data_IF_562647435381
#
_entry.id   IF_562647435381
#
_cell.length_a   1.000
_cell.length_b   1.000
_cell.length_c   1.000
_cell.angle_alpha   90.00
_cell.angle_beta   90.00
_cell.angle_gamma   90.00
#
_symmetry.space_group_name_H-M   'P 1'
#
loop_
_entity.id
_entity.type
_entity.pdbx_description
1 polymer ?
#
# COMPACT_ATOMS: atom_id res chain seq x y z
N UNK A 1 -28.37 22.30 10.15
CA UNK A 1 -29.66 22.42 10.37
C UNK A 1 -29.92 21.93 11.74
N UNK A 2 -29.08 20.72 12.13
CA UNK A 2 -28.80 20.47 13.56
C UNK A 2 -27.90 21.23 14.81
N UNK A 3 -26.94 22.12 14.38
CA UNK A 3 -26.18 22.92 14.76
C UNK A 3 -26.21 23.50 16.37
N UNK A 4 -27.53 24.13 16.22
CA UNK A 4 -28.27 25.01 17.44
C UNK A 4 -28.35 23.75 19.15
N UNK A 5 -29.11 22.94 18.02
CA UNK A 5 -29.42 21.34 19.33
C UNK A 5 -28.75 20.85 19.62
N UNK A 6 -27.69 20.43 19.06
CA UNK A 6 -26.14 20.16 19.54
C UNK A 6 -25.27 21.01 19.95
N UNK A 7 -25.86 22.33 19.94
CA UNK A 7 -24.90 23.34 20.35
C UNK A 7 -23.28 23.59 19.46
N UNK A 8 -23.02 23.12 18.68
CA UNK A 8 -21.61 23.27 17.99
C UNK A 8 -21.44 24.83 17.08
N UNK A 9 -20.52 24.83 16.70
CA UNK A 9 -20.08 25.68 15.72
C UNK A 9 -20.07 25.98 14.73
N UNK A 10 -20.09 24.40 14.05
CA UNK A 10 -19.62 24.45 12.42
C UNK A 10 -20.38 22.98 12.55
N UNK A 11 -20.29 22.12 11.14
CA UNK A 11 -20.75 21.03 10.75
C UNK A 11 -19.88 19.58 11.19
N UNK A 12 -19.75 18.83 12.14
CA UNK A 12 -18.44 17.99 12.75
C UNK A 12 -18.60 16.89 11.27
N UNK A 13 -19.24 16.72 10.47
CA UNK A 13 -19.21 15.52 9.95
C UNK A 13 -19.65 15.51 8.12
N UNK A 14 -18.81 17.04 7.71
CA UNK A 14 -18.41 17.35 6.55
C UNK A 14 -17.68 16.66 5.75
N UNK A 15 -18.16 15.60 4.78
CA UNK A 15 -17.41 15.17 3.39
C UNK A 15 -16.10 16.00 2.77
N UNK A 16 -16.43 17.02 3.05
CA UNK A 16 -15.32 18.11 1.91
C UNK A 16 -13.82 17.88 2.76
N UNK A 17 -12.65 17.36 2.16
CA UNK A 17 -11.53 18.07 3.36
C UNK A 17 -11.20 18.98 3.90
N UNK A 18 -11.09 19.07 4.77
CA UNK A 18 -10.45 19.66 5.76
C UNK A 18 -9.51 19.75 7.18
N UNK A 19 -8.20 20.38 6.74
CA UNK A 19 -7.13 19.95 7.58
C UNK A 19 -7.61 20.09 8.75
N UNK A 20 -8.03 20.95 9.36
CA UNK A 20 -8.53 21.09 11.15
C UNK A 20 -9.04 20.12 11.76
N UNK A 21 -9.83 19.53 11.13
CA UNK A 21 -10.60 17.68 11.10
C UNK A 21 -9.81 17.04 11.12
N UNK A 22 -8.46 16.91 11.38
CA UNK A 22 -7.41 15.80 10.83
C UNK A 22 -6.58 15.10 12.21
N UNK A 23 -8.01 14.07 12.45
CA UNK A 23 -7.42 13.13 13.56
C UNK A 23 -6.18 12.52 13.04
N UNK A 24 -4.97 12.72 13.69
CA UNK A 24 -3.56 12.00 13.76
C UNK A 24 -3.73 10.82 14.27
N UNK A 25 -4.38 9.65 14.18
CA UNK A 25 -3.98 8.44 14.76
C UNK A 25 -2.88 7.80 14.24
N UNK A 26 -2.33 6.68 15.45
CA UNK A 26 -0.94 6.39 15.30
C UNK A 26 -0.41 5.77 13.64
N UNK A 27 -1.27 5.68 12.58
CA UNK A 27 -1.21 5.35 11.30
C UNK A 27 -0.93 6.78 10.20
N UNK A 28 -1.97 7.83 10.82
CA UNK A 28 -1.56 9.11 10.35
C UNK A 28 -0.74 9.43 10.77
N UNK A 29 -0.40 9.88 11.73
CA UNK A 29 1.17 10.42 12.52
C UNK A 29 2.10 9.33 11.81
N UNK A 30 2.53 8.17 11.32
CA UNK A 30 3.41 7.65 10.18
C UNK A 30 3.36 7.99 9.01
N UNK A 31 2.36 7.42 8.83
CA UNK A 31 2.24 8.00 7.26
C UNK A 31 2.61 10.21 6.90
N UNK A 32 2.50 10.30 7.61
CA UNK A 32 2.25 12.05 7.66
C UNK A 32 4.41 12.22 8.03
N UNK A 33 4.89 11.54 8.84
CA UNK A 33 6.34 11.28 9.29
C UNK A 33 7.11 11.05 7.72
N UNK A 34 6.39 10.13 6.91
CA UNK A 34 7.13 9.55 5.97
C UNK A 34 7.12 10.22 4.92
N UNK A 35 5.92 11.30 4.72
CA UNK A 35 5.56 12.43 3.63
C UNK A 35 6.80 13.33 3.88
N UNK A 36 6.93 14.12 5.37
CA UNK A 36 7.90 14.54 5.22
C UNK A 36 9.22 14.12 5.67
N UNK A 37 9.41 13.30 5.58
CA UNK A 37 10.74 12.59 5.26
C UNK A 37 11.28 12.80 3.53
N UNK A 38 10.67 12.86 2.54
CA UNK A 38 10.74 13.69 1.41
C UNK A 38 11.71 14.79 1.11
N UNK A 39 11.10 15.79 2.65
CA UNK A 39 11.90 17.21 2.36
C UNK A 39 13.11 16.96 2.45
N UNK A 40 14.17 15.74 3.52
CA UNK A 40 14.92 16.02 3.80
C UNK A 40 16.00 14.64 2.51
N UNK A 41 15.23 14.28 2.42
CA UNK A 41 16.05 13.25 1.40
C UNK A 41 15.49 13.37 -0.44
N UNK A 42 16.35 13.42 -0.99
CA UNK A 42 15.90 13.61 -2.18
C UNK A 42 15.75 12.13 -2.84
N UNK A 43 16.76 11.22 -2.18
CA UNK A 43 16.69 9.86 -2.96
C UNK A 43 15.69 8.76 -2.84
N UNK A 44 14.97 8.89 -4.18
CA UNK A 44 13.53 7.94 -4.08
C UNK A 44 12.24 8.27 -3.70
N UNK A 45 11.15 7.73 -4.33
CA UNK A 45 9.51 8.19 -4.04
C UNK A 45 9.19 7.18 -2.49
N UNK A 46 8.14 8.18 -2.28
CA UNK A 46 7.39 8.10 -0.94
C UNK A 46 6.02 7.36 -1.82
N UNK A 47 5.66 6.52 -1.31
CA UNK A 47 4.03 5.82 -1.98
C UNK A 47 2.98 5.85 -0.96
N UNK A 48 1.72 6.42 -0.88
CA UNK A 48 0.69 6.54 0.07
C UNK A 48 -0.11 5.66 -0.10
N UNK A 49 -0.42 4.66 0.23
CA UNK A 49 -1.67 4.06 -0.40
C UNK A 49 -2.70 3.23 0.76
N UNK A 50 -4.22 3.44 0.62
CA UNK A 50 -5.10 3.65 1.43
C UNK A 50 -6.48 3.55 0.99
N UNK A 51 -7.24 3.03 1.53
CA UNK A 51 -8.80 2.60 0.93
C UNK A 51 -9.73 3.87 0.62
N UNK A 52 -10.53 4.09 -0.17
CA UNK A 52 -11.27 5.21 -0.35
C UNK A 52 -11.54 5.38 0.81
N UNK A 53 -11.91 6.76 0.79
CA UNK A 53 -12.32 7.62 1.82
C UNK A 53 -11.73 7.38 3.33
N UNK A 54 -10.22 6.55 2.76
CA UNK A 54 -9.14 6.79 4.34
C UNK A 54 -8.56 8.34 5.01
N UNK A 55 -9.21 8.91 4.04
CA UNK A 55 -8.16 10.57 4.87
C UNK A 55 -6.88 10.81 4.06
N UNK A 56 -6.19 10.06 3.03
CA UNK A 56 -5.12 10.11 2.21
C UNK A 56 -5.24 12.11 1.62
N UNK A 57 -6.28 12.68 0.91
CA UNK A 57 -6.05 13.78 0.65
C UNK A 57 -6.09 15.08 1.28
N UNK A 58 -7.34 14.42 2.85
CA UNK A 58 -6.58 15.56 4.22
C UNK A 58 -5.04 15.42 4.25
N UNK A 59 -5.11 13.89 4.21
CA UNK A 59 -3.43 14.03 5.08
C UNK A 59 -2.55 14.80 4.07
N UNK A 60 -2.56 14.75 2.78
CA UNK A 60 -1.65 15.74 2.07
C UNK A 60 -1.88 16.91 2.07
N UNK A 61 -2.85 17.60 2.34
CA UNK A 61 -3.38 18.40 2.28
C UNK A 61 -2.74 19.50 3.58
N UNK A 62 -3.25 18.81 5.01
CA UNK A 62 -2.00 19.43 6.32
C UNK A 62 -0.82 18.83 5.82
N UNK A 63 -0.52 17.84 5.01
CA UNK A 63 1.42 18.37 5.04
C UNK A 63 1.64 19.43 4.63
N UNK A 64 0.97 19.98 3.25
CA UNK A 64 1.12 21.00 2.56
C UNK A 64 1.28 21.94 3.15
N UNK A 65 -0.01 22.02 4.31
CA UNK A 65 -0.34 23.38 4.93
C UNK A 65 1.09 23.85 5.80
N UNK A 66 1.62 22.87 6.67
CA UNK A 66 3.02 22.98 6.96
C UNK A 66 4.47 23.41 6.44
N UNK A 67 4.42 22.89 5.13
CA UNK A 67 5.50 23.01 4.33
C UNK A 67 6.34 24.45 4.43
N UNK A 68 7.33 24.41 4.65
CA UNK A 68 8.54 25.82 4.76
C UNK A 68 8.24 26.51 3.13
N UNK A 69 8.55 27.70 3.23
CA UNK A 69 8.21 28.64 2.25
C UNK A 69 9.23 28.72 1.15
N UNK A 70 10.35 27.63 1.14
CA UNK A 70 11.48 27.27 0.32
C UNK A 70 10.91 26.12 -0.67
N UNK A 71 9.58 25.11 -0.73
CA UNK A 71 9.22 24.03 -1.00
C UNK A 71 8.54 24.92 -2.00
N UNK A 72 8.67 24.46 -3.17
CA UNK A 72 7.70 24.64 -4.55
C UNK A 72 7.29 23.22 -4.63
N UNK A 73 5.89 23.30 -5.02
CA UNK A 73 4.93 21.94 -4.96
C UNK A 73 4.54 22.16 -6.04
N UNK A 74 4.33 20.80 -6.91
CA UNK A 74 3.18 20.91 -7.97
C UNK A 74 2.47 19.31 -7.31
N UNK A 75 0.68 19.91 -7.42
CA UNK A 75 0.16 18.76 -7.15
C UNK A 75 -0.77 18.56 -8.47
N UNK A 76 -0.77 16.31 -8.85
CA UNK A 76 -1.58 16.64 -9.96
C UNK A 76 -2.90 15.90 -9.29
N UNK A 77 -4.14 15.71 -9.75
CA UNK A 77 -5.06 15.65 -8.97
C UNK A 77 -5.71 14.70 -10.29
N UNK A 78 -5.58 15.16 -11.47
CA UNK A 78 -5.50 14.46 -12.49
C UNK A 78 -4.85 13.44 -13.15
N UNK A 79 -5.25 12.64 -13.25
CA UNK A 79 -4.17 11.26 -13.38
C UNK A 79 -5.16 10.45 -14.99
N UNK A 80 -5.78 10.63 -15.60
CA UNK A 80 -6.73 10.31 -16.73
C UNK A 80 -5.68 10.85 -18.06
N UNK A 81 -4.45 11.15 -17.83
CA UNK A 81 -3.55 11.76 -19.13
C UNK A 81 -2.37 11.16 -19.82
N UNK A 82 -2.24 11.56 -20.97
CA UNK A 82 -1.08 11.21 -21.46
C UNK A 82 0.53 11.50 -20.94
N UNK A 83 1.37 10.98 -21.48
CA UNK A 83 2.57 12.04 -20.81
C UNK A 83 3.19 12.98 -21.57
N UNK A 84 2.36 13.55 -22.30
CA UNK A 84 2.35 15.06 -22.63
C UNK A 84 1.58 15.90 -21.78
N UNK A 85 0.37 15.56 -21.77
CA UNK A 85 -0.53 15.99 -21.17
C UNK A 85 -0.03 16.32 -19.46
N UNK A 86 0.33 15.42 -18.52
CA UNK A 86 1.30 14.93 -17.76
C UNK A 86 2.29 15.85 -17.54
N UNK A 87 3.33 16.13 -18.38
CA UNK A 87 3.98 17.33 -18.43
C UNK A 87 3.63 18.49 -18.72
N UNK A 88 2.92 18.95 -19.13
CA UNK A 88 2.01 20.11 -19.21
C UNK A 88 1.70 20.70 -18.25
N UNK A 89 0.80 19.83 -17.56
CA UNK A 89 0.00 19.86 -16.12
C UNK A 89 0.91 20.18 -14.75
N UNK A 90 2.54 19.35 -14.98
CA UNK A 90 3.28 19.52 -14.31
C UNK A 90 4.01 21.14 -14.15
N UNK A 91 4.14 21.69 -15.65
CA UNK A 91 4.52 22.78 -15.49
C UNK A 91 3.74 24.17 -15.92
N UNK A 92 2.48 23.73 -15.91
CA UNK A 92 0.93 24.96 -15.34
C UNK A 92 0.75 24.84 -13.83
N UNK A 93 1.54 23.66 -13.34
CA UNK A 93 1.67 24.07 -11.43
C UNK A 93 2.77 24.77 -11.58
N UNK A 94 3.51 24.80 -12.31
CA UNK A 94 4.93 25.98 -11.62
C UNK A 94 4.64 27.21 -12.64
N UNK A 95 3.61 27.75 -13.24
CA UNK A 95 3.34 28.77 -13.70
C UNK A 95 3.99 29.25 -15.24
N UNK A 96 3.79 27.96 -16.22
CA UNK A 96 4.37 28.40 -17.51
C UNK A 96 2.84 28.33 -18.21
N UNK A 97 3.14 28.36 -19.54
CA UNK A 97 2.05 28.07 -20.59
C UNK A 97 2.63 27.34 -21.66
N UNK A 98 2.43 25.55 -21.26
CA UNK A 98 2.95 24.80 -22.22
C UNK A 98 2.20 23.77 -23.13
N UNK A 99 1.26 24.63 -23.66
CA UNK A 99 0.16 24.10 -24.37
C UNK A 99 0.44 23.41 -25.90
N UNK A 100 1.50 24.71 -26.45
CA UNK A 100 1.77 24.58 -27.88
C UNK A 100 3.46 23.71 -27.89
N UNK A 101 4.40 23.30 -26.86
CA UNK A 101 5.25 22.52 -26.74
C UNK A 101 5.35 20.93 -27.02
N UNK A 102 6.50 21.16 -27.61
CA UNK A 102 6.17 19.18 -28.03
C UNK A 102 7.25 19.07 -26.45
N UNK A 103 6.83 17.30 -26.81
CA UNK A 103 7.60 17.02 -25.59
C UNK A 103 8.94 16.92 -25.07
N UNK A 104 10.02 17.20 -26.45
CA UNK A 104 11.08 17.24 -25.75
C UNK A 104 11.18 18.77 -24.98
N UNK A 105 10.81 20.07 -25.65
CA UNK A 105 10.79 21.23 -25.16
C UNK A 105 9.97 21.29 -23.75
N UNK A 106 8.84 20.61 -23.59
CA UNK A 106 8.80 20.16 -21.98
C UNK A 106 9.26 19.98 -20.90
N UNK A 107 10.24 18.86 -21.64
CA UNK A 107 11.37 18.36 -20.66
C UNK A 107 12.44 19.01 -20.45
N UNK A 108 12.91 19.92 -21.59
CA UNK A 108 13.94 21.00 -21.33
C UNK A 108 13.76 21.70 -21.14
N UNK A 109 12.30 22.67 -21.08
CA UNK A 109 11.45 23.70 -19.69
C UNK A 109 11.45 23.25 -18.20
N UNK A 110 11.17 21.45 -18.33
CA UNK A 110 11.04 21.43 -16.90
C UNK A 110 12.13 20.99 -16.04
N UNK A 111 13.24 20.31 -16.92
CA UNK A 111 14.87 20.28 -16.38
C UNK A 111 15.13 22.01 -16.15
N UNK A 112 15.08 22.98 -16.84
CA UNK A 112 16.09 24.44 -16.61
C UNK A 112 15.49 24.46 -15.24
N UNK A 113 13.74 24.38 -15.30
CA UNK A 113 13.19 24.85 -14.00
C UNK A 113 13.35 24.17 -12.61
N UNK A 114 14.13 23.11 -12.55
CA UNK A 114 13.92 22.21 -11.48
C UNK A 114 15.66 22.69 -11.13
N UNK A 115 16.78 22.92 -12.07
CA UNK A 115 18.13 23.43 -12.10
C UNK A 115 18.03 24.82 -11.13
N UNK A 116 17.28 25.50 -11.56
CA UNK A 116 17.18 27.19 -11.21
C UNK A 116 16.41 27.59 -9.98
N UNK A 117 15.47 25.92 -9.55
CA UNK A 117 15.09 25.94 -8.23
C UNK A 117 15.92 25.42 -6.90
N UNK A 118 16.88 24.52 -7.64
CA UNK A 118 18.02 24.22 -7.31
C UNK A 118 18.89 25.23 -6.39
N UNK A 119 19.63 26.19 -7.69
CA UNK A 119 20.50 26.96 -7.74
C UNK A 119 19.84 28.53 -6.37
N UNK A 120 18.84 28.79 -6.63
CA UNK A 120 18.00 29.43 -5.38
C UNK A 120 17.81 28.63 -4.43
N UNK A 121 18.39 27.36 -3.93
CA UNK A 121 18.25 26.82 -3.18
C UNK A 121 16.90 26.06 -2.38
N UNK A 122 15.71 26.39 -2.95
CA UNK A 122 14.54 25.78 -3.35
C UNK A 122 14.40 24.30 -3.60
N UNK A 123 13.08 23.49 -3.04
CA UNK A 123 13.26 22.01 -2.84
C UNK A 123 11.61 21.82 -4.24
N UNK A 124 12.15 21.18 -5.22
CA UNK A 124 11.15 20.91 -5.00
C UNK A 124 10.57 19.82 -5.07
N UNK A 125 9.09 19.65 -5.07
CA UNK A 125 7.82 18.49 -4.79
C UNK A 125 6.83 18.04 -5.61
N UNK A 126 7.33 16.65 -6.37
CA UNK A 126 5.98 16.46 -7.01
C UNK A 126 4.38 15.48 -5.74
N UNK A 127 3.37 15.72 -6.21
CA UNK A 127 2.61 14.96 -5.46
C UNK A 127 1.50 14.66 -6.68
N UNK A 128 1.41 13.20 -6.48
CA UNK A 128 0.20 12.64 -7.25
C UNK A 128 -0.75 12.23 -6.53
N UNK A 129 -1.69 12.20 -6.54
CA UNK A 129 -3.04 11.49 -5.64
C UNK A 129 -3.79 10.89 -6.66
N UNK A 130 -4.46 10.02 -6.76
CA UNK A 130 -4.88 9.07 -7.48
C UNK A 130 -4.07 8.35 -8.51
N UNK A 131 -3.13 8.21 -8.02
CA UNK A 131 -2.19 7.77 -8.65
C UNK A 131 -2.09 6.62 -9.68
N UNK A 132 -3.01 5.63 -9.11
CA UNK A 132 -3.59 4.23 -9.85
C UNK A 132 -4.11 4.36 -11.23
N UNK A 133 -4.44 5.27 -11.36
CA UNK A 133 -5.30 5.70 -12.70
C UNK A 133 -4.47 6.33 -13.92
N UNK A 134 -2.73 6.35 -12.92
CA UNK A 134 -1.64 7.07 -14.17
C UNK A 134 -1.81 5.52 -15.12
N UNK A 135 -1.56 5.48 -16.66
CA UNK A 135 -0.71 5.02 -17.28
C UNK A 135 0.83 4.07 -16.97
N UNK A 136 0.77 3.12 -17.52
CA UNK A 136 2.19 2.67 -16.82
C UNK A 136 3.30 3.32 -17.85
N UNK A 137 3.03 4.12 -19.06
CA UNK A 137 3.92 5.06 -19.74
C UNK A 137 3.93 5.90 -19.02
N UNK A 138 3.13 7.25 -18.47
CA UNK A 138 3.29 8.42 -17.04
C UNK A 138 4.16 7.48 -16.07
N UNK A 139 3.85 6.61 -15.36
CA UNK A 139 5.02 6.00 -14.49
C UNK A 139 5.99 6.12 -14.60
N UNK A 140 6.60 5.53 -15.55
CA UNK A 140 8.07 5.87 -16.48
C UNK A 140 8.57 6.52 -16.90
N UNK A 141 7.80 7.77 -17.02
CA UNK A 141 7.91 9.22 -17.57
C UNK A 141 8.27 9.72 -16.09
N UNK A 142 7.41 9.85 -15.20
CA UNK A 142 8.23 10.15 -13.24
C UNK A 142 9.25 9.19 -13.07
N UNK A 143 9.21 7.77 -13.22
CA UNK A 143 10.54 7.22 -13.31
C UNK A 143 11.74 8.08 -13.52
N UNK A 144 11.50 9.05 -15.27
CA UNK A 144 12.72 9.23 -15.66
C UNK A 144 13.02 10.84 -15.35
N UNK A 145 12.28 11.36 -15.18
CA UNK A 145 12.65 12.85 -14.06
C UNK A 145 12.75 12.58 -12.93
N UNK A 146 12.51 11.44 -12.40
CA UNK A 146 13.38 11.22 -10.96
C UNK A 146 15.22 10.92 -11.55
N UNK A 147 15.33 10.87 -12.52
CA UNK A 147 16.75 10.40 -12.74
C UNK A 147 17.66 11.63 -12.93
N UNK A 148 16.92 12.92 -13.07
CA UNK A 148 16.93 14.59 -13.00
C UNK A 148 18.16 14.55 -11.93
N UNK A 149 19.44 15.12 -12.07
CA UNK A 149 19.75 14.82 -11.18
C UNK A 149 21.17 16.14 -11.08
N UNK A 150 21.41 17.27 -10.58
CA UNK A 150 22.78 17.91 -10.20
C UNK A 150 23.94 17.43 -10.41
N UNK A 151 25.83 17.70 -10.22
CA UNK A 151 26.56 16.74 -10.38
C UNK A 151 26.83 16.46 -8.88
N UNK A 152 25.81 16.64 -7.99
CA UNK A 152 25.77 15.90 -6.21
C UNK A 152 24.90 15.46 -5.80
N UNK A 153 23.00 15.93 -6.34
CA UNK A 153 21.84 15.78 -5.91
C UNK A 153 20.82 15.69 -6.31
N UNK A 154 19.79 14.51 -6.32
CA UNK A 154 18.60 15.29 -7.14
C UNK A 154 17.45 16.13 -6.71
N UNK A 155 16.96 16.57 -8.05
CA UNK A 155 16.19 18.18 -7.46
C UNK A 155 14.90 17.75 -7.64
N UNK A 156 14.50 16.25 -7.96
CA UNK A 156 12.83 16.46 -7.82
C UNK A 156 12.54 15.52 -6.61
N UNK A 157 11.81 15.67 -5.77
CA UNK A 157 11.26 15.04 -4.46
C UNK A 157 9.51 14.50 -5.08
N UNK A 158 9.30 13.14 -5.08
CA UNK A 158 7.87 12.83 -5.35
C UNK A 158 7.36 11.96 -4.62
N UNK A 159 6.07 12.43 -4.25
CA UNK A 159 5.11 11.58 -3.40
C UNK A 159 3.82 10.94 -4.80
N UNK A 160 3.49 9.61 -4.01
CA UNK A 160 2.44 9.00 -4.90
C UNK A 160 1.51 8.45 -3.99
N UNK A 161 0.45 9.35 -3.86
CA UNK A 161 -0.93 8.70 -3.58
C UNK A 161 -1.78 7.89 -4.29
N UNK A 162 -2.86 6.85 -3.34
CA UNK A 162 -3.40 6.53 -4.44
C UNK A 162 -4.22 5.07 -3.41
N UNK A 163 -4.77 4.19 -4.37
CA UNK A 163 -5.96 3.41 -3.81
C UNK A 163 -5.07 2.32 -4.18
N UNK A 164 -5.22 0.98 -3.08
CA UNK A 164 -4.23 -0.43 -2.86
C UNK A 164 -3.95 -0.87 -4.13
N UNK A 165 -4.44 -0.58 -5.69
CA UNK A 165 -4.38 -0.99 -6.51
C UNK A 165 -3.05 -0.06 -7.46
N UNK A 166 -2.56 1.06 -7.05
CA UNK A 166 -1.19 1.51 -6.95
C UNK A 166 -0.25 0.14 -6.45
N UNK A 167 -0.04 -0.38 -5.78
CA UNK A 167 1.00 -1.32 -4.98
C UNK A 167 1.10 -2.30 -6.47
N UNK A 168 -0.33 -2.65 -6.59
CA UNK A 168 0.09 -4.14 -7.58
C UNK A 168 0.53 -3.55 -8.95
N UNK A 169 -0.05 -2.05 -9.41
CA UNK A 169 0.62 -1.87 -10.19
C UNK A 169 1.64 -2.20 -10.37
N UNK A 170 2.36 -1.00 -9.05
CA UNK A 170 3.75 -0.77 -9.28
C UNK A 170 4.88 -2.28 -9.25
N UNK A 171 3.86 -3.28 -8.47
CA UNK A 171 4.82 -4.37 -8.53
C UNK A 171 4.44 -5.57 -9.72
N UNK A 172 3.90 -4.82 -10.71
CA UNK A 172 3.89 -5.21 -12.15
C UNK A 172 5.39 -5.58 -13.01
N UNK A 173 5.13 -6.74 -13.53
CA UNK A 173 6.58 -6.41 -14.27
C UNK A 173 7.21 -5.60 -15.19
N UNK A 174 6.29 -4.67 -15.35
CA UNK A 174 6.80 -3.88 -16.81
C UNK A 174 6.80 -2.40 -15.50
N UNK A 175 6.86 -2.60 -14.43
CA UNK A 175 7.43 -1.35 -13.77
C UNK A 175 8.50 -2.04 -12.76
N UNK A 176 9.20 -2.65 -12.57
CA UNK A 176 10.06 -3.15 -11.81
C UNK A 176 11.01 -1.88 -11.71
N UNK A 177 11.68 -1.35 -12.51
CA UNK A 177 12.39 -0.42 -12.68
C UNK A 177 12.22 1.03 -11.55
N UNK A 178 10.87 1.49 -11.72
CA UNK A 178 10.53 2.50 -10.93
C UNK A 178 10.28 1.79 -9.47
N UNK A 179 9.65 0.32 -9.03
CA UNK A 179 9.37 0.17 -7.80
C UNK A 179 10.76 0.04 -7.05
N UNK A 180 11.64 -0.29 -7.81
CA UNK A 180 13.57 -0.30 -7.05
C UNK A 180 13.38 1.09 -6.65
N UNK A 181 12.99 2.36 -7.11
CA UNK A 181 13.60 3.65 -6.70
C UNK A 181 12.23 3.86 -5.44
N UNK A 182 11.51 3.18 -5.25
CA UNK A 182 10.54 3.22 -4.16
C UNK A 182 11.23 2.82 -2.95
N UNK A 183 11.46 4.32 -1.68
CA UNK A 183 12.31 4.57 -0.70
C UNK A 183 11.32 3.81 0.68
N UNK A 184 10.00 4.21 0.36
CA UNK A 184 8.87 4.20 1.36
C UNK A 184 7.98 3.64 0.58
N UNK A 185 7.11 2.51 1.56
CA UNK A 185 5.34 2.07 0.76
C UNK A 185 4.91 2.34 2.72
N UNK A 186 3.77 3.14 2.37
CA UNK A 186 2.73 3.10 3.51
C UNK A 186 1.13 3.05 2.75
N UNK A 187 0.71 1.62 3.83
CA UNK A 187 -0.67 2.04 3.21
C UNK A 187 -1.63 2.26 4.37
N UNK A 188 -2.03 3.12 4.56
CA UNK A 188 -3.53 3.74 5.84
C UNK A 188 -4.50 2.99 5.36
N UNK A 189 -4.09 2.22 6.51
CA UNK A 189 -5.35 1.40 6.86
C UNK A 189 -6.78 2.15 7.58
N UNK A 190 -7.26 1.43 7.40
CA UNK A 190 -8.80 2.33 8.38
C UNK A 190 -8.55 2.40 9.56
N UNK A 191 -9.10 3.05 10.38
CA UNK A 191 -8.97 3.26 11.88
C UNK A 191 -9.44 1.78 12.51
N UNK A 192 -9.24 1.72 13.78
CA UNK A 192 -9.12 0.53 14.52
C UNK A 192 -10.48 1.03 15.49
N UNK A 193 -11.37 0.14 15.99
CA UNK A 193 -11.99 0.12 17.06
C UNK A 193 -12.34 1.55 18.20
N UNK A 194 -11.02 1.77 18.63
CA UNK A 194 -11.02 2.94 19.68
C UNK A 194 -10.29 3.73 18.65
N UNK A 195 -10.02 4.49 17.61
CA UNK A 195 -9.60 5.20 16.99
C UNK A 195 -11.00 6.31 16.54
N UNK A 196 -11.91 5.00 16.19
CA UNK A 196 -13.24 5.32 15.69
C UNK A 196 -14.00 5.82 16.61
N UNK A 197 -13.92 5.86 17.47
CA UNK A 197 -14.66 6.46 18.76
C UNK A 197 -13.88 7.67 19.25
N UNK A 198 -12.41 8.04 19.11
CA UNK A 198 -11.50 8.79 19.40
C UNK A 198 -11.49 9.80 18.19
N UNK A 199 -11.89 9.44 17.23
CA UNK A 199 -12.21 10.01 15.49
C UNK A 199 -13.39 11.32 15.56
N UNK A 200 -14.31 10.46 16.27
CA UNK A 200 -15.96 10.97 15.94
C UNK A 200 -15.48 12.01 17.48
N UNK A 201 -15.48 11.56 18.45
CA UNK A 201 -14.77 12.61 19.29
C UNK A 201 -14.20 13.74 19.62
N UNK A 202 -12.60 13.80 18.74
CA UNK A 202 -12.02 14.28 17.44
C UNK A 202 -13.16 15.68 16.80
N UNK A 203 -13.57 15.37 16.05
CA UNK A 203 -14.51 16.07 14.81
C UNK A 203 -15.18 16.61 15.79
N UNK A 204 -16.47 15.94 16.73
CA UNK A 204 -17.06 16.99 17.61
C UNK A 204 -16.19 18.03 17.96
N UNK A 205 -15.65 18.38 19.35
CA UNK A 205 -14.56 18.66 19.51
C UNK A 205 -14.07 20.17 19.06
N UNK A 206 -13.62 19.41 17.54
CA UNK A 206 -13.40 20.72 16.72
C UNK A 206 -14.72 21.66 16.52
N UNK A 207 -15.37 20.72 15.86
CA UNK A 207 -17.08 21.45 16.27
C UNK A 207 -17.53 22.25 16.98
N UNK A 208 -17.00 22.67 18.17
CA UNK A 208 -16.75 23.33 19.49
C UNK A 208 -17.81 22.09 20.43
N UNK A 209 -18.32 20.79 20.71
CA UNK A 209 -19.13 20.35 21.38
C UNK A 209 -18.27 20.33 22.84
N UNK A 210 -17.14 20.95 23.45
CA UNK A 210 -16.59 21.64 24.67
C UNK A 210 -16.66 20.10 25.59
N UNK A 211 -16.69 19.19 25.30
CA UNK A 211 -16.73 17.75 26.12
C UNK A 211 -18.30 17.32 26.32
N UNK A 212 -19.34 17.97 25.13
CA UNK A 212 -20.66 17.77 25.78
C UNK A 212 -21.02 15.89 24.97
N UNK A 213 -21.30 15.17 25.55
CA UNK A 213 -21.63 13.85 25.29
C UNK A 213 -23.05 13.50 23.87
N UNK A 214 -22.24 14.33 22.98
CA UNK A 214 -23.57 13.79 21.85
C UNK A 214 -23.82 12.86 21.16
N UNK A 215 -22.99 11.88 21.43
CA UNK A 215 -23.02 10.63 21.09
C UNK A 215 -22.79 8.66 22.11
N UNK A 216 -24.38 8.60 22.50
CA UNK A 216 -23.78 7.23 23.58
C UNK A 216 -22.24 6.48 23.04
N UNK A 217 -21.99 5.73 24.11
CA UNK A 217 -21.06 5.42 24.25
C UNK A 217 -21.44 4.16 23.23
N UNK A 218 -22.63 3.38 23.37
CA UNK A 218 -22.97 2.03 23.50
C UNK A 218 -23.24 1.86 21.13
N UNK A 219 -23.83 3.40 21.14
CA UNK A 219 -23.15 3.31 19.62
C UNK A 219 -21.77 3.09 18.71
N UNK A 220 -20.76 3.76 19.31
CA UNK A 220 -19.45 3.38 18.90
C UNK A 220 -19.18 1.95 18.65
N UNK A 221 -19.17 1.09 18.78
CA UNK A 221 -19.93 -0.51 18.48
C UNK A 221 -19.89 -0.34 17.13
N UNK A 222 -21.74 -0.16 16.96
CA UNK A 222 -22.41 0.03 15.32
C UNK A 222 -21.64 0.43 14.81
N UNK A 223 -21.33 1.91 15.18
CA UNK A 223 -21.07 2.72 14.01
C UNK A 223 -19.31 1.96 13.15
N UNK A 224 -18.58 1.26 14.20
CA UNK A 224 -17.49 0.65 13.79
C UNK A 224 -17.39 -0.48 12.75
N UNK A 225 -19.03 -0.85 13.56
CA UNK A 225 -18.91 -2.29 12.79
C UNK A 225 -19.89 -2.31 11.14
N UNK A 226 -20.51 -1.31 10.95
CA UNK A 226 -21.31 -0.53 9.89
C UNK A 226 -20.20 0.15 8.82
N UNK A 227 -19.05 0.30 9.41
CA UNK A 227 -18.04 1.48 8.28
C UNK A 227 -16.41 0.94 8.60
N UNK A 228 -16.44 -0.11 8.83
CA UNK A 228 -14.87 -0.61 9.14
C UNK A 228 -13.83 0.15 9.65
N UNK A 229 -14.14 1.49 10.52
CA UNK A 229 -13.38 2.59 10.79
C UNK A 229 -12.94 3.26 9.47
N UNK A 230 -13.46 3.37 8.01
CA UNK A 230 -13.28 4.57 7.18
C UNK A 230 -13.94 5.62 7.33
N UNK A 231 -13.11 6.61 7.40
CA UNK A 231 -13.20 7.76 8.00
C UNK A 231 -14.84 8.48 6.72
N UNK A 232 -14.68 8.79 6.00
CA UNK A 232 -15.70 8.80 5.27
C UNK A 232 -16.87 7.89 5.71
N UNK A 233 -16.91 6.64 5.60
CA UNK A 233 -18.41 6.54 5.89
C UNK A 233 -18.82 6.56 7.43
N UNK A 234 -17.55 6.48 8.21
CA UNK A 234 -17.68 7.27 9.85
C UNK A 234 -18.51 8.74 9.75
N UNK A 235 -18.36 9.40 9.00
CA UNK A 235 -19.02 11.16 8.83
C UNK A 235 -19.95 10.87 8.25
N UNK A 236 -20.28 10.03 6.99
CA UNK A 236 -22.03 9.73 6.23
C UNK A 236 -23.09 9.42 7.47
N UNK A 237 -22.21 8.48 7.95
CA UNK A 237 -23.58 7.67 9.04
C UNK A 237 -23.40 8.43 10.85
N UNK A 238 -22.81 9.24 11.31
CA UNK A 238 -22.39 10.25 11.77
C UNK A 238 -23.43 11.65 11.76
N UNK A 239 -23.20 11.63 10.75
CA UNK A 239 -24.09 13.28 10.13
C UNK A 239 -25.26 12.86 9.87
N UNK A 240 -25.99 11.59 9.24
CA UNK A 240 -27.32 10.90 9.18
C UNK A 240 -27.91 10.70 10.64
N UNK A 241 -27.01 10.08 11.44
CA UNK A 241 -27.33 9.79 12.88
C UNK A 241 -27.53 11.12 13.76
N UNK A 242 -26.85 12.00 13.29
CA UNK A 242 -27.51 13.20 13.95
C UNK A 242 -28.21 13.99 13.35
N UNK A 243 -28.82 13.95 12.23
CA UNK A 243 -29.86 14.44 11.61
C UNK A 243 -31.49 13.49 12.26
N UNK A 244 -30.89 12.12 12.13
CA UNK A 244 -32.47 11.32 12.80
C UNK A 244 -32.50 11.89 14.21
N UNK A 245 -31.54 12.24 15.17
CA UNK A 245 -31.68 12.37 16.46
C UNK A 245 -32.65 14.10 16.41
N UNK A 246 -32.07 14.58 15.30
CA UNK A 246 -32.25 16.07 15.35
C UNK A 246 -33.93 15.89 15.41
N UNK A 247 -34.80 15.55 14.24
CA UNK A 247 -35.85 15.32 13.82
C UNK A 247 -36.70 14.77 15.16
N UNK A 248 -36.14 14.08 15.80
CA UNK A 248 -37.02 13.97 17.09
C UNK A 248 -36.68 14.64 18.05
N UNK A 249 -36.26 15.98 18.68
CA UNK A 249 -35.87 17.40 19.09
C UNK A 249 -34.94 16.79 20.11
N UNK A 250 -34.02 15.30 19.94
CA UNK A 250 -32.96 14.78 20.89
C UNK A 250 -31.38 15.70 20.69
N UNK A 251 -30.94 16.26 21.48
CA UNK A 251 -29.40 16.46 21.85
C UNK A 251 -28.56 15.43 21.80
N UNK A 252 -29.08 13.90 22.19
CA UNK A 252 -28.05 12.87 22.04
C UNK A 252 -28.63 12.02 21.28
N UNK A 253 -27.33 11.32 20.28
CA UNK A 253 -27.46 9.97 19.01
C UNK A 253 -27.69 9.21 20.06
N UNK A 254 -28.69 8.27 20.05
CA UNK A 254 -28.82 7.31 20.32
C UNK A 254 -28.46 5.66 19.71
N UNK A 255 -28.36 4.54 19.58
CA UNK A 255 -28.30 3.42 18.96
C UNK A 255 -29.35 3.12 17.93
N UNK A 256 -30.77 3.62 18.47
CA UNK A 256 -31.87 3.46 17.40
C UNK A 256 -32.08 4.65 16.73
N UNK A 257 -31.03 5.66 17.04
CA UNK A 257 -30.56 6.91 15.17
C UNK A 257 -29.56 6.55 14.51
N UNK A 258 -29.02 5.60 14.88
CA UNK A 258 -27.92 4.60 14.68
C UNK A 258 -28.73 3.56 13.42
N UNK A 259 -29.51 3.17 14.23
CA UNK A 259 -30.05 1.96 12.93
C UNK A 259 -30.85 2.46 12.44
N UNK A 260 -31.84 3.34 12.94
CA UNK A 260 -32.30 4.45 11.08
C UNK A 260 -31.81 4.43 10.29
N UNK A 261 -30.39 5.33 10.76
CA UNK A 261 -29.20 5.90 9.86
C UNK A 261 -29.20 4.42 8.94
N UNK A 262 -28.89 3.48 9.50
CA UNK A 262 -28.27 2.11 8.25
C UNK A 262 -29.59 1.95 7.68
N UNK A 263 -30.79 1.65 7.56
CA UNK A 263 -31.85 1.57 7.29
C UNK A 263 -32.29 2.70 6.02
N UNK A 264 -32.17 3.91 6.39
CA UNK A 264 -32.23 4.99 5.56
C UNK A 264 -31.21 4.69 4.30
N UNK A 265 -29.45 4.58 5.06
CA UNK A 265 -28.48 4.41 3.72
C UNK A 265 -28.88 3.12 3.02
N UNK A 266 -29.43 2.45 3.46
CA UNK A 266 -29.61 1.23 3.23
C UNK A 266 -28.42 0.38 3.00
N UNK A 267 -27.63 0.25 4.55
CA UNK A 267 -25.98 0.05 4.48
C UNK A 267 -26.37 -1.54 5.37
N UNK A 268 -25.63 -2.53 4.38
CA UNK A 268 -24.88 -3.77 4.87
C UNK A 268 -23.80 -3.28 5.90
N UNK A 269 -22.99 -4.33 6.74
CA UNK A 269 -21.99 -4.46 7.61
C UNK A 269 -20.88 -4.49 6.57
N UNK A 270 -19.73 -3.51 7.17
CA UNK A 270 -18.34 -3.35 6.71
C UNK A 270 -17.49 -4.82 6.04
N UNK A 271 -18.15 -5.61 6.78
CA UNK A 271 -16.91 -7.07 6.25
C UNK A 271 -18.34 -7.44 5.19
N UNK A 272 -19.37 -7.63 5.07
CA UNK A 272 -19.92 -7.79 4.03
C UNK A 272 -19.82 -7.12 2.55
N UNK A 273 -19.66 -5.61 2.82
CA UNK A 273 -19.40 -4.87 1.44
C UNK A 273 -17.85 -5.34 1.01
N UNK A 274 -17.04 -5.55 1.95
CA UNK A 274 -15.58 -5.38 1.56
C UNK A 274 -15.64 -6.74 0.48
N UNK A 275 -15.93 -8.17 1.33
CA UNK A 275 -16.42 -8.88 0.47
C UNK A 275 -17.02 -9.20 -0.87
N UNK A 276 -17.97 -7.73 -0.71
CA UNK A 276 -19.25 -7.98 -1.88
C UNK A 276 -18.24 -6.97 -3.24
N UNK A 277 -17.93 -6.45 -2.61
CA UNK A 277 -16.77 -5.56 -3.44
C UNK A 277 -15.78 -6.03 -3.99
N UNK A 278 -15.30 -7.18 -2.98
CA UNK A 278 -13.63 -7.88 -3.92
C UNK A 278 -14.31 -8.99 -4.77
N UNK A 279 -15.99 -9.56 -4.55
CA UNK A 279 -16.31 -10.56 -5.47
C UNK A 279 -17.25 -9.53 -6.88
N UNK A 280 -17.19 -8.34 -7.02
CA UNK A 280 -17.25 -8.47 -8.76
C UNK A 280 -16.27 -8.32 -9.44
N UNK A 281 -16.64 -9.71 -10.30
CA UNK A 281 -15.69 -9.33 -11.29
C UNK A 281 -15.77 -8.38 -11.89
N UNK A 282 -14.66 -7.92 -13.69
CA UNK A 282 -14.95 -7.11 -14.83
C UNK A 282 -16.25 -8.31 -15.28
N UNK A 283 -16.76 -7.21 -15.72
CA UNK A 283 -18.26 -7.77 -16.51
C UNK A 283 -17.37 -8.92 -17.73
N UNK A 284 -17.44 -10.10 -17.77
CA UNK A 284 -17.43 -11.36 -18.96
C UNK A 284 -18.11 -11.34 -18.69
N UNK A 285 -18.99 -12.31 -20.25
CA UNK A 285 -20.66 -12.58 -19.80
C UNK A 285 -20.14 -14.82 -19.44
N UNK A 286 -20.85 -14.92 -18.54
CA UNK A 286 -21.64 -16.00 -18.51
C UNK A 286 -23.21 -16.32 -17.46
N UNK A 287 -23.65 -16.85 -17.87
CA UNK A 287 -25.08 -17.59 -17.19
C UNK A 287 -25.12 -17.97 -15.44
N UNK A 288 -26.21 -17.30 -14.82
CA UNK A 288 -27.31 -17.98 -13.91
C UNK A 288 -26.27 -19.27 -13.32
N UNK A 289 -26.77 -19.52 -11.68
CA UNK A 289 -27.17 -20.58 -11.32
C UNK A 289 -27.30 -19.88 -9.31
N UNK A 290 -28.25 -20.87 -9.49
CA UNK A 290 -28.89 -20.77 -8.27
C UNK A 290 -28.39 -20.81 -6.43
N UNK A 291 -28.47 -20.24 -5.66
CA UNK A 291 -29.14 -20.68 -4.40
C UNK A 291 -28.79 -21.24 -3.22
N UNK A 292 -28.27 -20.51 -1.94
CA UNK A 292 -27.87 -21.16 -0.25
C UNK A 292 -27.10 -22.07 -0.21
N UNK A 293 -26.32 -21.88 1.28
CA UNK A 293 -26.35 -21.79 2.25
C UNK A 293 -26.00 -20.94 3.26
N UNK A 294 -26.66 -21.13 4.73
CA UNK A 294 -25.87 -19.76 5.59
C UNK A 294 -25.56 -20.74 6.72
N UNK A 295 -24.24 -20.68 6.66
CA UNK A 295 -23.70 -21.49 8.22
C UNK A 295 -22.21 -20.60 8.34
N UNK A 296 -21.54 -19.96 9.28
CA UNK A 296 -20.47 -19.60 10.07
C UNK A 296 -19.40 -19.07 9.00
N UNK A 297 -19.14 -17.58 9.20
CA UNK A 297 -17.97 -16.80 8.87
C UNK A 297 -16.64 -17.44 9.43
N UNK A 298 -16.11 -18.41 9.15
CA UNK A 298 -14.88 -18.48 9.44
C UNK A 298 -13.89 -17.70 8.85
N UNK A 299 -13.49 -16.88 9.83
CA UNK A 299 -12.07 -16.06 9.00
C UNK A 299 -10.90 -17.40 8.31
N UNK A 300 -10.49 -16.42 6.93
CA UNK A 300 -9.70 -17.56 6.32
C UNK A 300 -8.14 -17.92 6.38
N UNK A 301 -8.15 -18.46 7.56
CA UNK A 301 -6.79 -18.89 8.13
C UNK A 301 -5.93 -19.65 6.07
N UNK A 302 -4.82 -19.28 6.02
CA UNK A 302 -4.42 -19.93 4.53
C UNK A 302 -2.62 -20.37 5.06
N UNK A 303 -2.53 -19.94 6.44
CA UNK A 303 -1.05 -20.70 7.18
C UNK A 303 -1.30 -20.19 8.70
N UNK A 304 -0.12 -21.02 9.24
CA UNK A 304 0.29 -20.83 10.65
C UNK A 304 1.49 -20.57 10.67
N UNK A 305 2.08 -19.76 11.92
CA UNK A 305 3.13 -19.88 12.06
C UNK A 305 3.61 -20.39 13.92
N UNK A 306 4.04 -21.64 14.30
CA UNK A 306 4.61 -21.63 15.51
C UNK A 306 6.22 -20.66 15.70
N UNK A 307 6.27 -20.27 16.93
CA UNK A 307 7.14 -19.64 17.48
C UNK A 307 8.04 -20.10 18.38
N UNK A 308 9.12 -20.42 18.30
CA UNK A 308 9.97 -21.21 19.28
C UNK A 308 11.21 -20.54 19.62
N UNK A 309 11.07 -20.95 21.24
CA UNK A 309 12.87 -20.46 21.53
C UNK A 309 13.18 -21.30 22.93
N UNK A 310 14.75 -21.79 22.61
CA UNK A 310 15.12 -22.52 23.07
C UNK A 310 14.99 -24.17 23.39
N UNK A 311 13.93 -24.53 21.97
CA UNK A 311 13.40 -25.66 22.20
C UNK A 311 11.60 -25.69 22.92
N UNK A 312 11.08 -24.49 23.33
CA UNK A 312 9.95 -24.07 23.80
C UNK A 312 9.19 -23.51 23.23
N UNK A 313 7.82 -23.92 22.71
CA UNK A 313 7.08 -23.13 21.66
C UNK A 313 6.35 -22.16 22.59
N UNK A 314 7.13 -20.37 22.08
CA UNK A 314 6.27 -19.47 22.64
C UNK A 314 4.79 -18.27 22.13
N UNK A 315 4.68 -19.00 21.12
CA UNK A 315 3.54 -18.43 20.75
C UNK A 315 2.87 -18.84 19.15
N UNK A 316 1.73 -19.29 18.85
CA UNK A 316 1.04 -19.50 17.55
C UNK A 316 0.25 -18.41 17.01
N UNK A 317 0.47 -18.50 15.83
CA UNK A 317 -0.14 -17.15 15.41
C UNK A 317 -0.42 -18.01 13.99
N UNK A 318 -2.29 -17.02 13.99
CA UNK A 318 -2.92 -17.35 12.23
C UNK A 318 -2.63 -16.72 11.24
N UNK A 319 -2.18 -16.99 10.13
CA UNK A 319 -1.84 -16.25 8.94
C UNK A 319 -3.38 -15.99 7.83
N UNK A 320 -3.85 -15.06 7.89
CA UNK A 320 -4.74 -14.15 6.83
C UNK A 320 -4.14 -13.45 5.83
N UNK A 321 -5.05 -14.04 4.57
CA UNK A 321 -4.46 -12.68 3.49
C UNK A 321 -4.00 -11.31 4.07
N UNK A 322 -3.20 -10.88 3.56
CA UNK A 322 -2.40 -9.71 4.11
C UNK A 322 -0.95 -9.77 3.93
N UNK A 323 -0.80 -8.78 5.20
CA UNK A 323 0.88 -8.71 5.61
C UNK A 323 1.09 -9.15 7.34
N UNK A 324 1.79 -9.79 7.61
CA UNK A 324 2.26 -10.25 9.25
C UNK A 324 3.49 -10.28 9.54
N UNK A 325 3.75 -9.05 9.73
CA UNK A 325 5.43 -7.98 10.67
C UNK A 325 5.68 -8.67 11.70
N UNK A 326 6.67 -9.23 11.71
CA UNK A 326 7.92 -9.91 13.08
C UNK A 326 8.64 -9.02 13.25
N UNK A 327 9.06 -8.46 14.54
CA UNK A 327 9.91 -7.90 14.94
C UNK A 327 9.91 -7.30 17.04
N UNK A 328 11.01 -6.42 17.08
CA UNK A 328 11.07 -6.43 18.12
C UNK A 328 10.19 -5.35 19.32
N UNK A 329 9.59 -4.24 18.32
CA UNK A 329 8.50 -3.62 19.00
C UNK A 329 6.85 -3.83 19.18
N UNK A 330 6.56 -3.70 20.20
CA UNK A 330 5.00 -4.32 20.20
C UNK A 330 4.00 -3.41 19.19
N UNK A 331 4.50 -3.08 18.29
CA UNK A 331 3.69 -2.39 16.68
C UNK A 331 3.85 -3.28 15.52
N UNK A 332 4.29 -4.37 15.87
CA UNK A 332 4.51 -5.58 14.68
C UNK A 332 3.70 -6.74 15.19
N UNK A 333 2.43 -7.59 14.37
CA UNK A 333 1.81 -8.70 14.46
C UNK A 333 2.64 -9.56 14.82
N UNK A 334 3.67 -10.09 15.20
CA UNK A 334 4.01 -10.98 16.24
C UNK A 334 5.61 -10.09 16.83
N UNK A 335 5.19 -9.60 18.47
CA UNK A 335 6.69 -8.64 18.78
C UNK A 335 7.33 -10.10 19.15
N UNK A 336 8.63 -9.85 18.91
CA UNK A 336 9.61 -10.78 19.84
C UNK A 336 10.65 -9.61 20.97
N UNK A 337 10.62 -9.73 22.22
CA UNK A 337 10.82 -8.63 22.52
C UNK A 337 12.74 -9.32 23.07
N UNK A 338 13.38 -8.88 22.09
CA UNK A 338 15.20 -9.69 21.76
C UNK A 338 15.89 -8.63 21.36
N UNK A 339 16.85 -8.16 22.17
CA UNK A 339 18.26 -7.41 21.18
C UNK A 339 18.47 -8.03 20.14
N UNK A 340 18.47 -9.46 19.86
CA UNK A 340 18.91 -9.48 18.69
C UNK A 340 17.96 -9.68 17.53
N UNK A 341 16.54 -8.93 17.51
CA UNK A 341 15.45 -8.80 16.90
C UNK A 341 15.87 -7.41 16.58
N UNK A 342 15.56 -6.54 15.10
CA UNK A 342 15.15 -5.60 14.95
C UNK A 342 14.01 -5.03 14.91
N UNK A 343 13.63 -3.46 15.07
CA UNK A 343 12.41 -2.81 15.79
C UNK A 343 11.10 -3.58 14.69
N UNK A 344 11.67 -3.61 13.16
CA UNK A 344 10.43 -4.54 12.13
C UNK A 344 11.97 -5.64 11.51
N UNK A 345 11.66 -6.57 11.90
CA UNK A 345 12.78 -7.57 11.14
C UNK A 345 12.17 -8.43 10.21
N UNK A 346 11.38 -8.72 10.17
CA UNK A 346 10.65 -9.78 8.84
C UNK A 346 9.24 -9.26 8.63
N UNK A 347 8.73 -9.80 7.55
CA UNK A 347 6.85 -9.98 7.07
C UNK A 347 7.12 -11.42 6.36
N UNK A 348 5.67 -11.77 6.64
CA UNK A 348 5.61 -12.61 5.68
C UNK A 348 4.01 -12.29 5.34
N UNK A 349 3.82 -12.33 3.94
CA UNK A 349 2.79 -11.58 2.88
C UNK A 349 2.16 -12.92 2.38
N UNK A 350 0.97 -12.88 2.77
CA UNK A 350 0.37 -14.25 2.46
C UNK A 350 -0.70 -13.97 1.24
N UNK A 351 -1.06 -14.71 0.67
CA UNK A 351 -2.31 -14.68 -0.67
C UNK A 351 -3.00 -15.93 -0.53
N UNK A 352 -3.98 -15.74 -1.46
CA UNK A 352 -4.90 -16.80 -1.40
C UNK A 352 -3.93 -18.26 -1.96
N UNK A 353 -2.81 -18.26 -2.63
CA UNK A 353 -1.98 -18.82 -3.54
C UNK A 353 -0.48 -19.44 -2.67
N UNK A 354 0.34 -18.17 -2.02
CA UNK A 354 1.60 -18.77 -1.42
C UNK A 354 1.83 -17.52 -0.05
N UNK A 355 2.57 -18.39 0.53
CA UNK A 355 2.71 -16.94 1.87
C UNK A 355 4.95 -17.18 1.19
N UNK A 356 5.25 -15.39 1.53
CA UNK A 356 6.11 -15.19 1.21
C UNK A 356 6.79 -14.34 2.20
N UNK A 357 7.81 -14.84 3.03
CA UNK A 357 8.77 -14.22 3.80
C UNK A 357 9.97 -13.39 3.82
N UNK A 358 9.90 -12.26 3.89
CA UNK A 358 10.82 -10.79 3.67
C UNK A 358 12.01 -10.52 4.86
N UNK A 359 12.95 -10.28 4.60
CA UNK A 359 13.60 -9.65 5.10
C UNK A 359 13.57 -7.71 5.46
N UNK A 360 13.33 -7.37 6.49
CA UNK A 360 12.98 -6.08 6.59
C UNK A 360 14.45 -5.08 6.47
N UNK A 361 15.35 -5.38 5.93
CA UNK A 361 16.43 -4.86 6.33
C UNK A 361 17.24 -5.72 7.59
N UNK A 362 17.08 -6.48 7.99
CA UNK A 362 17.08 -6.80 9.48
C UNK A 362 18.57 -6.45 9.63
N UNK A 363 19.00 -6.03 10.98
CA UNK A 363 20.89 -5.79 11.24
C UNK A 363 21.05 -7.79 11.17
N UNK A 364 20.57 -8.41 11.84
CA UNK A 364 21.30 -9.91 11.97
C UNK A 364 20.78 -10.82 10.46
N UNK A 365 19.47 -10.39 10.08
CA UNK A 365 19.39 -11.38 9.10
C UNK A 365 18.08 -12.04 9.37
N UNK A 366 17.52 -12.78 8.02
CA UNK A 366 16.72 -14.24 8.12
C UNK A 366 17.36 -14.88 7.65
N UNK A 367 16.71 -16.08 7.87
CA UNK A 367 17.56 -17.33 7.55
C UNK A 367 16.42 -18.59 7.48
N UNK A 368 16.61 -19.53 6.71
CA UNK A 368 15.42 -20.57 6.36
C UNK A 368 16.37 -21.48 5.48
N UNK A 369 16.23 -22.79 6.67
CA UNK A 369 17.30 -24.07 6.71
C UNK A 369 18.93 -23.44 6.55
N UNK A 370 18.81 -22.82 7.74
CA UNK A 370 20.86 -22.10 7.55
C UNK A 370 21.00 -21.41 6.41
N UNK A 371 20.26 -21.04 5.29
CA UNK A 371 20.69 -19.77 4.69
C UNK A 371 19.83 -18.45 4.72
N UNK A 372 21.01 -17.24 4.79
CA UNK A 372 20.31 -15.99 4.77
C UNK A 372 18.94 -15.63 3.72
N UNK A 373 18.62 -15.36 3.99
CA UNK A 373 17.56 -14.81 2.52
C UNK A 373 16.71 -13.73 2.88
N UNK A 374 16.44 -12.81 1.77
CA UNK A 374 16.21 -11.52 1.16
C UNK A 374 14.89 -11.79 1.27
N UNK A 375 14.25 -12.72 0.52
CA UNK A 375 12.76 -12.80 0.01
C UNK A 375 12.85 -14.20 -0.46
N UNK A 376 11.73 -15.57 -0.34
CA UNK A 376 11.97 -16.92 -0.13
C UNK A 376 9.81 -17.06 -0.25
N UNK A 377 9.66 -17.61 -1.03
CA UNK A 377 8.30 -18.38 -1.10
C UNK A 377 8.80 -19.61 -0.04
N UNK A 378 7.66 -19.46 1.15
CA UNK A 378 8.15 -20.41 2.16
C UNK A 378 6.89 -21.61 1.86
N UNK A 379 7.29 -23.16 1.92
CA UNK A 379 6.73 -24.07 2.06
C UNK A 379 5.86 -25.12 2.95
N UNK A 380 5.31 -25.79 3.20
CA UNK A 380 4.95 -25.96 4.58
C UNK A 380 6.32 -26.95 5.34
N UNK A 381 6.03 -26.84 6.83
CA UNK A 381 7.07 -27.17 7.34
C UNK A 381 7.96 -26.34 7.52
N UNK A 382 8.79 -25.44 6.34
CA UNK A 382 9.63 -24.39 6.74
C UNK A 382 10.00 -23.77 7.52
N UNK A 383 11.01 -24.27 8.42
CA UNK A 383 11.93 -23.31 9.71
C UNK A 383 12.59 -22.17 9.34
N UNK A 384 12.04 -21.10 9.60
CA UNK A 384 12.28 -19.82 9.66
C UNK A 384 13.40 -19.43 10.63
N UNK A 385 14.06 -18.73 10.80
CA UNK A 385 15.42 -18.58 12.18
C UNK A 385 15.64 -17.25 12.30
N UNK A 386 15.10 -16.49 13.63
CA UNK A 386 15.27 -14.91 13.66
C UNK A 386 16.25 -14.81 15.04
N UNK A 387 17.34 -14.30 14.81
CA UNK A 387 18.02 -14.43 16.02
C UNK A 387 18.01 -15.61 16.88
N UNK A 388 17.63 -15.85 17.86
CA UNK A 388 17.65 -16.90 18.60
C UNK A 388 16.33 -18.17 19.11
N UNK A 389 15.75 -17.29 18.15
CA UNK A 389 14.11 -17.63 17.63
C UNK A 389 13.71 -18.92 16.52
N UNK A 390 13.04 -19.52 16.66
CA UNK A 390 12.91 -20.90 15.38
C UNK A 390 11.23 -20.39 14.94
N UNK A 391 10.78 -20.24 14.19
CA UNK A 391 9.22 -19.69 13.66
C UNK A 391 8.99 -20.91 12.09
N UNK A 392 8.47 -21.87 12.95
CA UNK A 392 7.79 -22.98 11.69
C UNK A 392 6.51 -22.79 11.47
N UNK A 393 6.58 -22.73 9.96
CA UNK A 393 5.71 -22.13 8.89
C UNK A 393 4.93 -23.62 8.51
N UNK A 394 3.23 -23.18 8.61
CA UNK A 394 2.41 -24.64 8.01
C UNK A 394 1.16 -24.30 7.09
N UNK A 395 1.21 -24.49 6.06
CA UNK A 395 0.26 -24.25 4.60
C UNK A 395 -1.13 -24.78 5.27
N UNK A 396 -2.04 -24.04 6.06
CA UNK A 396 -3.36 -25.00 5.74
C UNK A 396 -4.29 -24.43 4.65
N UNK A 397 -3.65 -24.20 3.58
CA UNK A 397 -4.21 -24.26 2.09
C UNK A 397 -4.81 -25.96 1.57
N UNK A 398 -3.53 -26.46 2.23
CA UNK A 398 -3.87 -27.89 1.55
C UNK A 398 -4.60 -29.26 2.66
N UNK A 399 -4.83 -28.42 3.72
CA UNK A 399 -5.65 -29.28 4.60
C UNK A 399 -6.58 -28.99 4.66
N UNK A 400 -7.51 -27.99 3.78
CA UNK A 400 -8.95 -27.87 3.59
C UNK A 400 -9.06 -28.69 2.36
N UNK A 401 -8.22 -28.41 1.24
CA UNK A 401 -8.19 -29.82 0.23
C UNK A 401 -8.96 -30.96 0.56
N UNK A 402 -8.42 -31.47 1.50
CA UNK A 402 -8.65 -32.83 1.97
C UNK A 402 -9.50 -33.17 3.24
N UNK A 403 -10.15 -32.02 3.80
CA UNK A 403 -11.29 -31.79 5.21
C UNK A 403 -12.54 -31.60 3.87
N UNK A 404 -12.44 -31.34 2.32
CA UNK A 404 -13.63 -30.98 1.71
C UNK A 404 -13.89 -32.56 0.89
N UNK A 405 -13.11 -33.95 1.48
CA UNK A 405 -13.22 -35.05 0.37
C UNK A 405 -13.48 -35.97 1.41
N UNK A 406 -13.74 -35.77 2.98
CA UNK A 406 -14.07 -36.78 3.51
C UNK A 406 -15.65 -36.37 4.12
N UNK A 407 -16.62 -35.77 3.52
CA UNK A 407 -17.69 -35.59 3.85
C UNK A 407 -18.73 -36.02 2.46
N UNK A 408 -18.33 -37.06 2.47
CA UNK A 408 -18.98 -37.81 1.01
C UNK A 408 -18.51 -39.36 0.65
N UNK A 409 -19.18 -39.86 2.12
CA UNK A 409 -19.36 -41.57 1.70
C UNK A 409 -20.20 -42.15 2.94
N UNK A 410 -21.17 -41.98 2.48
CA UNK A 410 -22.18 -43.74 3.03
C UNK A 410 -23.07 -43.48 1.83
N UNK A 411 -23.64 -44.35 1.30
CA UNK A 411 -24.32 -45.28 0.86
C UNK A 411 -24.49 -45.84 -0.19
N UNK A 412 -23.95 -47.46 -0.11
CA UNK A 412 -24.85 -48.56 -0.97
C UNK A 412 -24.75 -48.43 -2.63
N UNK A 413 -24.55 -49.90 -3.31
CA UNK A 413 -23.93 -51.41 -2.61
C UNK A 413 -23.32 -51.88 -4.05
N UNK A 414 -22.54 -53.40 -4.12
CA UNK A 414 -21.45 -53.54 -4.90
C UNK A 414 -21.49 -54.59 -6.16
N UNK A 415 -20.52 -54.70 -6.43
CA UNK A 415 -20.52 -56.38 -6.84
C UNK A 415 -18.83 -57.04 -7.33
N UNK A 416 -18.68 -57.59 -6.95
CA UNK A 416 -17.54 -59.20 -7.09
C UNK A 416 -15.83 -58.42 -8.05
N UNK A 417 -14.82 -59.03 -7.31
CA UNK A 417 -13.88 -60.34 -7.29
C UNK A 417 -13.40 -60.60 -8.86
N UNK A 418 -12.21 -60.82 -8.94
CA UNK A 418 -11.21 -62.16 -8.02
C UNK A 418 -9.71 -61.78 -8.21
N UNK A 419 -8.43 -62.44 -7.64
CA UNK A 419 -7.33 -62.32 -7.51
C UNK A 419 -6.83 -63.58 -7.08
N UNK A 420 -5.37 -63.88 -8.17
CA UNK A 420 -4.03 -62.97 -7.80
C UNK A 420 -3.11 -62.45 -8.58
N UNK A 421 -1.79 -62.01 -8.85
CA UNK A 421 -0.37 -62.43 -7.77
C UNK A 421 0.52 -62.75 -8.83
N UNK A 422 1.32 -62.14 -8.73
CA UNK A 422 3.00 -63.06 -9.28
C UNK A 422 3.68 -62.80 -10.88
N UNK A 423 4.90 -62.57 -11.03
CA UNK A 423 5.37 -62.70 -12.19
C UNK A 423 6.90 -61.94 -11.96
N UNK A 424 7.77 -61.98 -11.77
CA UNK A 424 9.03 -61.46 -12.22
C UNK A 424 9.49 -62.13 -13.46
N UNK A 425 11.05 -61.97 -14.09
CA UNK A 425 10.94 -60.17 -14.76
C UNK A 425 11.76 -60.45 -16.08
N UNK A 426 12.73 -59.65 -16.59
CA UNK A 426 13.52 -59.82 -17.47
C UNK A 426 13.08 -58.98 -19.44
N UNK A 427 13.88 -59.03 -20.46
CA UNK A 427 14.68 -57.49 -20.36
C UNK A 427 15.07 -58.13 -21.35
N UNK A 428 16.06 -56.23 -22.04
CA UNK A 428 16.37 -55.94 -22.95
C UNK A 428 17.34 -54.05 -22.96
N UNK A 429 18.59 -55.24 -23.44
CA UNK A 429 19.68 -53.69 -23.41
C UNK A 429 19.47 -53.26 -24.55
N UNK A 430 19.97 -52.13 -24.67
CA UNK A 430 21.20 -51.44 -25.96
C UNK A 430 21.58 -50.09 -25.15
N UNK A 431 22.41 -49.50 -24.58
CA UNK A 431 23.98 -48.66 -25.43
C UNK A 431 23.33 -47.82 -25.94
N UNK A 432 23.95 -46.44 -25.71
CA UNK A 432 25.08 -46.25 -25.45
C UNK A 432 26.30 -45.83 -27.21
N UNK A 433 26.11 -44.55 -27.62
CA UNK A 433 27.05 -44.30 -27.62
C UNK A 433 27.44 -42.31 -28.06
N UNK A 434 28.14 -41.76 -27.63
CA UNK A 434 28.49 -40.30 -27.61
C UNK A 434 29.84 -40.36 -28.31
N UNK A 435 30.15 -39.14 -28.96
CA UNK A 435 29.81 -37.46 -29.30
C UNK A 435 30.31 -37.28 -30.86
N UNK A 436 29.98 -36.19 -30.80
CA UNK A 436 31.61 -35.14 -31.75
C UNK A 436 31.76 -33.54 -31.23
N UNK A 437 32.70 -32.89 -31.08
CA UNK A 437 33.16 -31.44 -31.08
C UNK A 437 33.21 -31.29 -32.31
N UNK A 438 33.28 -29.62 -32.84
CA UNK A 438 34.01 -28.80 -33.09
C UNK A 438 33.43 -27.37 -33.38
N UNK A 439 34.43 -26.40 -32.48
CA UNK A 439 35.67 -25.38 -32.96
C UNK A 439 35.31 -24.66 -33.51
N UNK A 440 35.74 -23.27 -33.16
CA UNK A 440 36.44 -22.21 -33.67
C UNK A 440 36.19 -20.92 -33.07
N UNK A 441 36.76 -20.00 -32.68
CA UNK A 441 36.82 -18.79 -32.10
C UNK A 441 37.98 -18.04 -33.51
N UNK A 442 37.97 -16.98 -33.50
CA UNK A 442 38.89 -15.44 -34.05
C UNK A 442 37.81 -14.32 -33.43
N UNK A 443 37.93 -13.30 -32.77
CA UNK A 443 39.31 -12.49 -32.51
C UNK A 443 39.35 -11.08 -33.67
N UNK A 444 39.05 -10.13 -33.53
CA UNK A 444 39.95 -8.77 -33.44
C UNK A 444 39.62 -7.56 -32.38
N UNK A 445 41.01 -6.79 -32.17
CA UNK A 445 40.72 -5.59 -31.36
C UNK A 445 40.63 -4.51 -32.08
N UNK A 446 40.81 -3.14 -31.69
CA UNK A 446 41.67 -2.51 -31.46
C UNK A 446 41.52 -0.89 -31.32
N UNK A 447 41.93 0.02 -30.35
CA UNK A 447 42.26 1.57 -30.26
C UNK A 447 41.57 2.31 -30.45
N UNK A 448 41.42 3.40 -29.28
CA UNK A 448 41.07 4.79 -28.71
C UNK A 448 42.21 5.87 -28.93
N UNK A 449 41.28 6.95 -29.12
CA UNK A 449 41.61 8.25 -29.52
C UNK A 449 42.88 8.77 -28.60
N UNK A 450 43.28 10.19 -29.09
CA UNK A 450 42.84 11.58 -28.80
C UNK A 450 43.63 12.31 -29.76
N UNK A 451 42.91 13.60 -29.92
CA UNK A 451 43.75 15.05 -29.80
C UNK A 451 42.86 16.03 -30.16
N UNK A 452 43.02 17.14 -28.85
CA UNK A 452 42.60 18.50 -29.21
C UNK A 452 44.22 18.82 -28.82
N UNK A 453 45.05 20.21 -29.51
CA UNK A 453 44.15 21.80 -28.42
C UNK A 453 44.85 22.80 -29.63
N UNK A 454 45.06 24.12 -28.77
CA UNK A 454 44.96 25.55 -28.73
C UNK A 454 43.96 26.02 -29.02
N UNK A 455 43.52 26.98 -28.32
CA UNK A 455 44.31 28.49 -27.70
C UNK A 455 43.92 29.60 -28.64
N UNK A 456 43.35 30.57 -28.46
CA UNK A 456 43.85 31.55 -27.96
C UNK A 456 42.87 32.72 -27.40
N UNK A 457 43.43 33.96 -26.74
CA UNK A 457 42.17 34.45 -26.15
C UNK A 457 41.94 35.95 -27.12
N UNK A 458 40.32 36.73 -26.39
CA UNK A 458 40.71 37.77 -26.97
C UNK A 458 40.34 39.14 -26.02
N UNK A 459 40.71 39.91 -25.23
CA UNK A 459 40.22 40.94 -24.62
C UNK A 459 39.66 42.29 -24.99
N UNK A 460 38.71 43.24 -24.18
CA UNK A 460 38.65 44.24 -24.55
C UNK A 460 37.03 44.71 -25.39
N UNK A 461 36.50 45.36 -24.95
CA UNK A 461 36.27 47.06 -24.37
C UNK A 461 34.87 47.84 -23.88
N UNK A 462 34.59 48.48 -23.04
CA UNK A 462 33.82 49.40 -22.88
C UNK A 462 32.03 48.64 -22.94
N UNK A 463 31.28 49.09 -22.14
CA UNK A 463 31.54 50.38 -21.27
C UNK A 463 29.64 50.72 -20.52
N UNK A 464 29.68 51.06 -19.60
CA UNK A 464 28.73 52.20 -19.00
C UNK A 464 27.02 52.15 -19.76
N UNK A 465 26.26 51.88 -18.80
CA UNK A 465 25.50 53.00 -18.55
C UNK A 465 24.18 52.89 -17.67
N UNK A 466 23.75 53.81 -16.45
CA UNK A 466 22.59 53.61 -15.75
C UNK A 466 22.00 52.25 -15.28
#
# INVERSE_FOLDING_TARGET
>A
MYLDCFKLNELPFRLTPDPAFLYLSKHHARAKAYMESTIWFTDGFVVITGEIGSGKTTLIETFLKELERDVVVAQINQTQVSSVEFLQSLLVQFGYQPFRMKKAELLATLNAFLVEQYANGRRVLLIVDEAQNLSNKVLEEIRLLSGVETTKEKVLRIILAGQPELNDKLDSPGLVQLAQRIRLRFHLTPLSKSDTAAYIQHRLEVAGSQGRQIFDPETFPIIFRYTGGIPRLVNTLCDTAMMAAYGEDRDVVLVKDIKASIEELQWVEYAERSLKMQALPMRSHASSGNGLDTTSERRMVLGRIMVGCNGQTIAECELTPGRFVIGRTPDNDLQIDSKYISRHHAQIVTSLHSSVLEDLNSTNGVYVRAKRVRRRVLNDGDVIQIGQHEIMYFDERGARARLNTDDVEDDAVPLLRDVPDHGLPHDATHVEDKPNDEERAEEEQDREPPAQPEDEPSQQHVALRT
#
